data_IF_277531488190
#
_entry.id   IF_277531488190
#
_cell.length_a   1.000
_cell.length_b   1.000
_cell.length_c   1.000
_cell.angle_alpha   90.00
_cell.angle_beta   90.00
_cell.angle_gamma   90.00
#
_symmetry.space_group_name_H-M   'P 1'
#
loop_
_entity.id
_entity.type
_entity.pdbx_description
1 polymer ?
#
# COMPACT_ATOMS: atom_id res chain seq x y z
N UNK A 1 -13.58 -10.28 -12.91
CA UNK A 1 -13.47 -8.24 -13.50
C UNK A 1 -11.44 -7.86 -13.43
N UNK A 2 -10.84 -7.93 -14.12
CA UNK A 2 -9.60 -7.22 -14.06
C UNK A 2 -10.75 -5.53 -14.54
N UNK A 3 -11.52 -4.75 -14.66
CA UNK A 3 -11.90 -3.67 -14.68
C UNK A 3 -11.15 -2.62 -16.02
N UNK A 4 -11.58 -2.96 -17.23
CA UNK A 4 -10.59 -1.99 -18.18
C UNK A 4 -10.86 -0.87 -17.34
N UNK A 5 -10.33 0.35 -17.64
CA UNK A 5 -10.33 1.55 -16.98
C UNK A 5 -11.19 2.23 -17.90
N UNK A 6 -11.94 3.23 -17.67
CA UNK A 6 -13.19 3.85 -18.41
C UNK A 6 -12.12 4.80 -19.31
N UNK A 7 -12.20 4.67 -20.30
CA UNK A 7 -11.97 5.98 -21.63
C UNK A 7 -11.80 7.33 -21.04
N UNK A 8 -12.10 8.29 -19.77
CA UNK A 8 -12.04 9.18 -19.27
C UNK A 8 -10.93 9.00 -18.37
N UNK A 9 -10.75 7.75 -17.41
CA UNK A 9 -9.78 7.84 -16.68
C UNK A 9 -8.29 7.30 -17.29
N UNK A 10 -8.42 6.76 -18.68
CA UNK A 10 -7.52 6.50 -19.63
C UNK A 10 -6.74 8.04 -19.89
N UNK A 11 -7.58 8.57 -20.10
CA UNK A 11 -7.10 9.89 -20.41
C UNK A 11 -6.63 11.03 -19.77
N UNK A 12 -7.06 11.24 -18.25
CA UNK A 12 -6.35 11.36 -16.94
C UNK A 12 -4.94 11.22 -17.14
N UNK A 13 -5.02 9.76 -16.80
CA UNK A 13 -3.42 9.39 -16.64
C UNK A 13 -2.50 9.62 -17.18
N UNK A 14 -2.81 9.22 -18.64
CA UNK A 14 -2.05 9.94 -20.14
C UNK A 14 -1.48 11.17 -19.65
N UNK A 15 -2.37 12.12 -19.24
CA UNK A 15 -2.17 13.53 -19.22
C UNK A 15 -1.39 13.85 -17.98
N UNK A 16 -1.35 13.40 -16.71
CA UNK A 16 -0.44 13.61 -15.95
C UNK A 16 0.87 12.08 -15.99
N UNK A 17 1.02 11.99 -17.29
CA UNK A 17 2.49 10.86 -17.26
C UNK A 17 2.42 9.73 -16.23
N UNK A 18 1.66 9.46 -15.62
CA UNK A 18 0.85 8.38 -14.36
C UNK A 18 1.13 6.68 -15.54
N UNK A 19 2.55 6.02 -14.95
CA UNK A 19 2.44 4.30 -15.00
C UNK A 19 1.43 3.97 -14.42
N UNK A 20 0.38 3.31 -14.69
CA UNK A 20 -0.58 2.46 -14.13
C UNK A 20 -0.51 1.09 -14.58
N UNK A 21 -0.38 0.20 -13.39
CA UNK A 21 0.02 -0.97 -13.15
C UNK A 21 -1.62 -1.63 -12.18
N UNK A 22 -1.53 -2.54 -13.31
CA UNK A 22 -2.86 -3.68 -13.11
C UNK A 22 -2.80 -4.46 -11.85
N UNK A 23 -3.27 -4.90 -10.91
CA UNK A 23 -3.13 -6.43 -10.04
C UNK A 23 -3.89 -7.34 -10.64
N UNK A 24 -3.65 -8.37 -10.37
CA UNK A 24 -4.07 -9.96 -10.99
C UNK A 24 -5.50 -9.99 -10.00
N UNK A 25 -6.53 -10.61 -11.22
CA UNK A 25 -7.85 -10.78 -10.87
C UNK A 25 -8.06 -11.51 -9.83
N UNK A 26 -9.14 -11.24 -8.84
CA UNK A 26 -9.35 -12.39 -8.02
C UNK A 26 -8.07 -12.53 -6.44
N UNK A 27 -7.09 -11.36 -6.80
CA UNK A 27 -5.83 -11.75 -6.04
C UNK A 27 -5.36 -10.92 -5.08
N UNK A 28 -6.10 -10.69 -3.48
CA UNK A 28 -6.15 -9.41 -2.52
C UNK A 28 -4.82 -9.45 -2.16
N UNK A 29 -4.17 -10.24 -2.80
CA UNK A 29 -2.86 -10.51 -1.98
C UNK A 29 -1.80 -9.52 -2.81
N UNK A 30 -2.26 -9.03 -3.85
CA UNK A 30 -1.38 -8.58 -4.66
C UNK A 30 -1.54 -6.70 -4.45
N UNK A 31 -2.66 -6.43 -3.47
CA UNK A 31 -2.72 -5.19 -3.24
C UNK A 31 -2.69 -5.29 -1.74
N UNK A 32 -1.78 -5.64 -0.88
CA UNK A 32 -1.64 -6.27 0.61
C UNK A 32 -1.47 -4.79 1.42
N UNK A 33 -1.05 -4.23 1.24
CA UNK A 33 -0.98 -2.54 1.57
C UNK A 33 -1.78 -2.13 1.89
N UNK A 34 -2.13 -1.45 0.30
CA UNK A 34 -3.80 -1.06 0.56
C UNK A 34 -4.68 -1.54 1.36
N UNK A 35 -5.24 -2.84 1.28
CA UNK A 35 -5.81 -4.04 2.22
C UNK A 35 -5.69 -3.98 3.74
N UNK A 36 -5.04 -3.60 4.26
CA UNK A 36 -4.18 -3.37 5.50
C UNK A 36 -4.31 -2.29 6.24
N UNK A 37 -4.32 -0.97 5.39
CA UNK A 37 -4.63 0.44 5.28
C UNK A 37 -6.35 0.58 5.47
N UNK A 38 -6.92 -0.15 4.93
CA UNK A 38 -8.07 -0.07 4.76
C UNK A 38 -8.62 -0.82 6.22
N UNK A 39 -8.24 -1.81 6.48
CA UNK A 39 -8.81 -2.53 7.93
C UNK A 39 -8.08 -1.65 8.73
N UNK A 40 -6.99 -1.02 9.05
CA UNK A 40 -6.85 -0.16 9.97
C UNK A 40 -7.54 1.23 10.30
N UNK A 41 -7.73 1.62 8.78
CA UNK A 41 -8.73 2.98 8.63
C UNK A 41 -10.40 2.41 9.89
N UNK A 42 -11.18 1.10 8.38
CA UNK A 42 -11.75 0.77 8.97
C UNK A 42 -12.52 0.69 10.74
N UNK A 43 -11.53 0.00 11.14
CA UNK A 43 -10.95 -0.41 12.52
C UNK A 43 -11.15 1.03 13.82
N UNK A 44 -10.54 1.93 13.18
CA UNK A 44 -10.07 3.57 13.96
C UNK A 44 -11.76 3.97 13.99
N UNK A 45 -12.49 3.86 12.68
CA UNK A 45 -13.83 4.74 12.22
C UNK A 45 -14.86 3.92 13.20
N UNK A 46 -14.70 3.09 13.67
CA UNK A 46 -15.67 1.92 13.91
C UNK A 46 -15.47 2.12 15.69
N UNK A 47 -13.93 2.16 15.94
CA UNK A 47 -14.21 2.78 17.14
C UNK A 47 -14.30 4.25 17.89
N UNK A 48 -14.36 5.17 17.17
CA UNK A 48 -14.84 6.50 16.95
C UNK A 48 -15.91 6.66 16.89
N UNK A 49 -16.49 5.99 16.63
CA UNK A 49 -18.14 6.17 15.69
C UNK A 49 -18.53 5.76 16.99
N UNK A 50 -18.52 4.44 17.90
CA UNK A 50 -18.91 4.16 19.13
C UNK A 50 -18.60 4.29 20.70
N UNK A 51 -17.43 5.10 20.48
CA UNK A 51 -17.12 6.61 21.42
C UNK A 51 -18.08 7.69 21.29
N UNK A 52 -17.66 8.61 20.51
CA UNK A 52 -18.65 9.61 20.05
C UNK A 52 -20.01 9.99 19.11
N UNK A 53 -20.41 8.52 19.12
CA UNK A 53 -22.10 8.37 18.10
C UNK A 53 -22.19 9.40 17.10
N UNK A 54 -21.15 9.89 16.65
CA UNK A 54 -20.84 10.88 15.22
C UNK A 54 -21.03 10.13 13.96
N UNK A 55 -21.34 10.84 12.96
CA UNK A 55 -21.32 10.20 11.55
C UNK A 55 -19.61 10.20 10.96
N UNK A 56 -19.31 9.11 10.56
CA UNK A 56 -18.62 8.75 10.07
C UNK A 56 -17.35 9.82 8.87
N UNK A 57 -17.99 10.51 8.37
CA UNK A 57 -17.68 11.56 7.78
C UNK A 57 -16.77 12.76 8.45
N UNK A 58 -17.07 13.21 9.77
CA UNK A 58 -16.78 13.98 10.58
C UNK A 58 -15.48 12.93 11.20
N UNK A 59 -15.94 11.98 11.60
CA UNK A 59 -14.75 11.13 11.83
C UNK A 59 -13.59 10.78 11.59
N UNK A 60 -13.65 11.20 9.84
CA UNK A 60 -12.78 10.56 9.25
C UNK A 60 -11.09 11.54 8.62
N UNK A 61 -11.00 12.67 9.51
CA UNK A 61 -9.98 13.57 9.88
C UNK A 61 -9.05 12.80 10.84
N UNK A 62 -9.69 12.26 11.72
CA UNK A 62 -9.66 11.66 12.86
C UNK A 62 -8.77 10.25 12.78
N UNK A 63 -9.48 9.71 12.18
CA UNK A 63 -8.83 8.54 11.63
C UNK A 63 -8.33 8.49 10.57
N UNK A 64 -7.97 9.06 9.41
CA UNK A 64 -6.62 10.05 9.05
C UNK A 64 -5.60 10.17 9.39
N UNK A 65 -5.77 11.31 10.37
CA UNK A 65 -4.62 11.25 11.65
C UNK A 65 -4.01 9.84 11.65
N UNK A 66 -5.13 9.36 12.93
CA UNK A 66 -4.04 8.05 13.60
C UNK A 66 -3.22 7.64 12.44
N UNK A 67 -4.17 6.82 11.20
CA UNK A 67 -3.44 6.09 10.66
C UNK A 67 -1.97 6.60 10.18
N UNK A 68 -1.83 8.03 9.98
CA UNK A 68 -0.59 8.68 9.45
C UNK A 68 0.36 9.06 10.62
N UNK A 69 -0.04 9.05 12.15
CA UNK A 69 0.65 9.51 12.77
C UNK A 69 1.20 7.71 13.93
N UNK A 70 0.98 7.01 13.87
CA UNK A 70 0.58 5.66 14.40
C UNK A 70 1.90 5.09 13.53
N UNK A 71 3.50 4.61 14.84
CA UNK A 71 4.56 4.12 14.17
C UNK A 71 4.08 3.19 13.43
N UNK A 72 4.97 2.85 11.87
CA UNK A 72 4.92 1.37 11.30
C UNK A 72 5.97 0.87 10.85
N UNK A 73 6.76 1.16 10.44
CA UNK A 73 8.09 0.61 10.10
C UNK A 73 9.55 0.99 10.79
N UNK A 74 10.00 0.12 11.98
CA UNK A 74 11.17 0.63 12.42
C UNK A 74 10.52 1.80 13.55
N UNK A 75 9.25 2.07 14.43
CA UNK A 75 9.25 3.07 14.99
C UNK A 75 8.71 4.33 14.12
N UNK A 76 8.76 4.54 12.99
CA UNK A 76 8.81 5.36 11.95
C UNK A 76 7.32 5.73 11.75
N UNK A 77 6.52 6.97 11.76
CA UNK A 77 5.08 7.31 11.21
C UNK A 77 5.29 7.33 9.56
N UNK A 78 4.36 7.20 9.10
CA UNK A 78 4.15 7.08 7.51
C UNK A 78 4.63 8.78 7.16
N UNK A 79 3.82 9.67 8.36
CA UNK A 79 4.40 11.25 8.06
C UNK A 79 5.87 11.67 8.19
N UNK A 80 6.41 11.04 9.13
CA UNK A 80 7.65 11.27 9.23
C UNK A 80 8.71 10.71 7.75
N UNK A 81 7.97 9.24 7.21
CA UNK A 81 8.65 8.63 6.59
C UNK A 81 8.48 9.78 4.98
N UNK A 82 7.76 10.65 4.76
CA UNK A 82 6.98 10.76 3.52
C UNK A 82 7.66 12.86 3.90
N UNK A 83 7.60 13.00 5.14
CA UNK A 83 7.96 14.85 5.16
C UNK A 83 9.69 14.88 6.06
N UNK A 84 10.13 13.42 6.57
CA UNK A 84 11.17 13.68 7.29
C UNK A 84 11.16 14.55 8.39
N UNK A 85 10.01 14.35 8.70
CA UNK A 85 10.22 15.63 10.05
C UNK A 85 8.70 14.79 10.62
N UNK A 86 8.75 15.14 12.25
CA UNK A 86 7.83 14.93 13.22
C UNK A 86 6.50 14.97 12.77
N UNK A 87 5.05 14.27 12.93
CA UNK A 87 3.69 15.24 12.81
C UNK A 87 3.85 16.52 13.79
N UNK A 88 3.22 17.53 13.51
CA UNK A 88 3.27 18.96 14.16
C UNK A 88 1.69 18.51 14.70
N UNK A 89 1.96 17.98 16.07
CA UNK A 89 0.99 17.79 16.65
C UNK A 89 0.51 18.41 18.01
N UNK A 90 1.42 19.27 17.87
CA UNK A 90 1.39 20.37 18.74
C UNK A 90 -0.07 21.19 18.71
N UNK A 91 -0.96 21.29 19.82
CA UNK A 91 -1.90 22.33 20.03
C UNK A 91 -1.48 23.52 19.82
N UNK A 92 -1.31 24.74 18.76
CA UNK A 92 -1.96 25.86 19.27
C UNK A 92 -0.81 26.79 20.24
N UNK A 93 0.63 26.27 20.27
CA UNK A 93 1.37 27.33 20.85
C UNK A 93 1.38 28.80 20.94
N UNK A 94 0.98 28.96 21.87
CA UNK A 94 0.88 31.29 21.73
C UNK A 94 2.36 31.53 21.47
N UNK A 95 1.72 32.59 20.59
CA UNK A 95 3.53 32.96 19.70
C UNK A 95 4.62 33.33 20.42
N UNK A 96 4.12 33.67 21.69
CA UNK A 96 5.46 33.60 22.56
C UNK A 96 6.04 32.48 22.82
N UNK A 97 5.47 31.34 22.82
CA UNK A 97 6.10 30.06 23.11
C UNK A 97 6.74 29.83 21.88
N UNK A 98 6.50 30.04 20.98
CA UNK A 98 7.01 29.89 19.44
C UNK A 98 7.99 30.58 19.62
N UNK A 99 8.17 32.01 19.91
CA UNK A 99 9.35 32.97 19.89
C UNK A 99 10.51 32.52 20.77
N UNK A 100 10.03 32.23 21.73
CA UNK A 100 10.86 31.36 22.57
C UNK A 100 11.86 30.50 22.55
N UNK A 101 10.96 29.19 21.78
CA UNK A 101 11.60 28.10 21.21
C UNK A 101 12.45 28.29 19.73
N UNK A 102 12.20 29.56 19.17
CA UNK A 102 13.17 30.06 18.08
C UNK A 102 14.91 30.13 18.12
N UNK A 103 14.82 30.72 18.79
CA UNK A 103 16.87 31.60 18.72
C UNK A 103 17.42 30.52 19.43
N UNK A 104 16.98 29.59 20.36
CA UNK A 104 17.84 29.01 21.48
C UNK A 104 17.78 27.39 20.60
N UNK A 105 16.69 27.29 20.55
CA UNK A 105 16.96 25.56 19.81
C UNK A 105 17.07 25.45 17.61
N UNK A 106 17.02 26.82 17.05
CA UNK A 106 17.39 26.22 15.51
C UNK A 106 18.46 25.36 15.90
N UNK A 107 19.62 25.58 16.12
CA UNK A 107 20.75 24.57 15.69
C UNK A 107 20.69 23.17 16.11
N UNK A 108 20.06 23.45 17.44
CA UNK A 108 20.04 22.15 18.62
C UNK A 108 18.46 20.48 17.46
N UNK A 109 17.55 21.53 17.04
CA UNK A 109 16.57 21.51 16.30
C UNK A 109 16.91 21.17 14.73
N UNK A 110 18.22 21.49 14.37
CA UNK A 110 19.01 21.18 12.73
C UNK A 110 19.65 19.72 13.19
N UNK A 111 20.27 19.86 14.23
CA UNK A 111 21.01 18.78 14.75
C UNK A 111 19.93 17.40 14.99
N UNK A 112 19.18 17.83 15.55
CA UNK A 112 18.05 16.27 16.05
C UNK A 112 17.15 16.29 14.50
N UNK A 113 17.18 16.89 13.41
CA UNK A 113 16.75 16.75 12.47
C UNK A 113 17.68 16.08 11.50
N UNK A 114 18.59 16.61 11.56
CA UNK A 114 19.89 15.90 10.52
C UNK A 114 20.04 14.48 11.29
N UNK A 115 20.27 13.79 12.48
CA UNK A 115 20.46 13.23 13.37
C UNK A 115 18.86 11.89 13.17
N UNK A 116 18.09 12.63 13.40
CA UNK A 116 16.72 11.48 13.32
C UNK A 116 16.34 11.28 11.18
N UNK A 117 16.66 12.33 10.11
CA UNK A 117 17.28 11.84 9.22
C UNK A 117 18.19 10.80 8.04
N UNK A 118 19.38 10.75 9.15
CA UNK A 118 20.39 10.10 8.95
C UNK A 118 19.98 8.44 9.46
N UNK A 119 18.90 8.72 10.56
CA UNK A 119 18.42 6.97 11.15
C UNK A 119 17.77 6.97 10.52
N UNK A 120 16.65 7.53 9.78
CA UNK A 120 15.45 7.20 9.06
C UNK A 120 16.17 6.89 7.48
N UNK A 121 17.35 7.65 6.82
CA UNK A 121 17.85 7.08 6.00
C UNK A 121 18.51 5.73 6.12
N UNK A 122 19.73 5.25 7.20
CA UNK A 122 19.95 4.28 7.05
C UNK A 122 19.03 3.15 8.04
N UNK A 123 17.39 3.26 8.22
CA UNK A 123 16.58 2.12 7.85
C UNK A 123 16.01 1.73 6.75
N UNK A 124 16.23 2.90 6.21
CA UNK A 124 15.53 2.55 4.70
C UNK A 124 16.39 2.08 3.78
N UNK A 125 17.84 2.17 3.83
CA UNK A 125 18.92 1.70 3.32
C UNK A 125 19.07 0.41 3.80
N UNK A 126 18.71 0.04 4.77
CA UNK A 126 18.70 -1.64 5.07
C UNK A 126 17.21 -2.06 5.18
N UNK A 127 16.47 -1.75 4.97
CA UNK A 127 14.97 -2.39 4.44
C UNK A 127 15.52 -2.88 2.98
N UNK A 128 15.85 -1.69 2.10
CA UNK A 128 15.90 -1.81 1.09
C UNK A 128 16.92 -3.33 0.58
N UNK A 129 18.35 -3.33 1.14
CA UNK A 129 18.74 -4.49 1.40
C UNK A 129 18.32 -5.50 2.08
N UNK A 130 17.42 -5.61 3.02
CA UNK A 130 16.84 -6.68 3.27
C UNK A 130 15.55 -7.38 2.20
N UNK A 131 14.79 -6.30 1.79
CA UNK A 131 14.07 -6.64 0.51
C UNK A 131 14.59 -7.20 -0.49
N UNK A 132 16.05 -6.73 -0.97
CA UNK A 132 16.47 -7.63 -2.22
C UNK A 132 17.44 -9.12 -1.85
N UNK A 133 17.82 -9.05 -0.22
CA UNK A 133 18.57 -10.50 0.12
C UNK A 133 17.17 -11.17 -0.21
N UNK A 134 15.49 -11.11 0.42
CA UNK A 134 14.55 -11.72 0.50
C UNK A 134 13.91 -12.04 -1.13
N UNK A 135 14.19 -11.63 -1.72
CA UNK A 135 13.71 -11.64 -3.32
C UNK A 135 15.00 -12.13 -4.01
N UNK A 136 14.81 -13.61 -3.11
CA UNK A 136 15.69 -14.93 -4.11
C UNK A 136 14.21 -15.36 -5.44
N UNK A 137 14.96 -15.54 -6.89
CA UNK A 137 14.59 -16.09 -7.85
C UNK A 137 13.21 -16.97 -7.81
N UNK A 138 12.09 -16.61 -7.53
CA UNK A 138 11.09 -18.27 -7.48
C UNK A 138 10.86 -18.36 -8.59
N UNK A 139 11.66 -20.02 -8.78
CA UNK A 139 11.72 -20.38 -10.20
C UNK A 139 9.93 -20.49 -10.39
N UNK A 140 9.63 -20.07 -11.93
CA UNK A 140 8.21 -20.08 -11.95
C UNK A 140 7.57 -21.56 -11.97
N UNK A 141 6.74 -22.16 -11.42
CA UNK A 141 6.21 -23.28 -10.71
C UNK A 141 5.79 -23.92 -11.84
N UNK A 142 5.47 -23.82 -12.83
CA UNK A 142 4.99 -24.21 -14.24
C UNK A 142 5.77 -23.43 -15.85
N UNK A 143 6.21 -25.06 -16.47
CA UNK A 143 6.64 -24.86 -17.71
C UNK A 143 5.91 -24.57 -19.22
N UNK A 144 6.44 -24.11 -19.91
CA UNK A 144 5.94 -23.58 -21.33
C UNK A 144 5.05 -25.24 -21.60
N UNK A 145 3.76 -24.89 -22.12
CA UNK A 145 2.97 -26.35 -22.54
C UNK A 145 2.44 -27.37 -21.62
N UNK A 146 2.72 -26.88 -20.64
CA UNK A 146 1.93 -27.71 -19.05
C UNK A 146 0.41 -27.05 -19.25
N UNK A 147 -0.04 -28.41 -19.24
CA UNK A 147 -1.72 -27.88 -19.23
C UNK A 147 -2.55 -28.29 -17.01
N UNK A 148 -2.91 -26.97 -17.04
CA UNK A 148 -3.26 -26.65 -16.17
C UNK A 148 -4.58 -26.54 -16.01
N UNK A 149 -5.16 -26.87 -14.57
CA UNK A 149 -6.72 -26.42 -14.58
C UNK A 149 -7.14 -24.56 -13.83
N UNK A 150 -7.97 -23.89 -14.48
CA UNK A 150 -8.18 -22.70 -13.73
C UNK A 150 -9.62 -23.15 -12.63
N UNK A 151 -9.29 -22.31 -11.35
CA UNK A 151 -10.52 -22.24 -10.74
C UNK A 151 -11.39 -20.78 -11.07
N UNK A 152 -12.69 -21.11 -11.06
CA UNK A 152 -13.58 -20.07 -11.63
C UNK A 152 -14.24 -19.47 -10.05
N UNK A 153 -14.03 -18.21 -9.76
CA UNK A 153 -14.43 -17.22 -8.55
C UNK A 153 -15.87 -16.97 -8.69
N UNK A 154 -16.48 -17.02 -9.30
CA UNK A 154 -18.08 -17.06 -9.66
C UNK A 154 -18.73 -17.99 -9.78
N UNK A 155 -18.55 -18.98 -9.50
CA UNK A 155 -19.36 -20.08 -10.44
C UNK A 155 -20.95 -20.16 -10.00
N UNK A 156 -21.67 -19.85 -10.87
CA UNK A 156 -23.20 -20.23 -10.32
C UNK A 156 -23.63 -21.78 -9.88
N UNK A 157 -24.57 -21.83 -9.32
CA UNK A 157 -25.22 -23.27 -8.27
C UNK A 157 -24.76 -24.23 -8.99
N UNK A 158 -24.53 -25.57 -8.56
CA UNK A 158 -23.97 -26.59 -8.98
C UNK A 158 -22.82 -26.47 -10.88
N UNK A 159 -22.57 -25.45 -11.16
CA UNK A 159 -21.20 -25.49 -12.07
C UNK A 159 -19.78 -26.09 -11.34
N UNK A 160 -19.11 -26.71 -12.15
CA UNK A 160 -17.85 -26.83 -11.72
C UNK A 160 -16.84 -25.78 -11.20
N UNK A 161 -16.37 -25.98 -10.31
CA UNK A 161 -15.57 -24.77 -9.88
C UNK A 161 -14.05 -24.67 -10.50
N UNK A 162 -13.82 -25.52 -11.33
CA UNK A 162 -12.52 -25.74 -12.26
C UNK A 162 -12.73 -25.60 -13.70
N UNK A 163 -12.04 -24.88 -14.34
CA UNK A 163 -12.34 -24.77 -16.09
C UNK A 163 -10.51 -25.57 -16.50
N UNK A 164 -11.11 -25.96 -17.45
CA UNK A 164 -9.80 -26.40 -18.13
C UNK A 164 -9.97 -28.02 -18.76
N UNK A 165 -8.95 -28.82 -18.91
CA UNK A 165 -7.34 -28.25 -19.06
C UNK A 165 -6.91 -26.99 -19.97
N UNK A 166 -6.12 -26.48 -19.49
CA UNK A 166 -5.39 -25.19 -20.78
C UNK A 166 -3.88 -25.11 -20.92
N UNK A 167 -3.57 -25.02 -21.74
CA UNK A 167 -2.06 -24.85 -22.23
C UNK A 167 -1.48 -23.68 -21.64
N UNK A 168 0.02 -23.43 -21.18
CA UNK A 168 0.72 -22.33 -20.29
C UNK A 168 1.30 -21.97 -21.92
N UNK A 169 1.24 -20.91 -22.00
CA UNK A 169 1.89 -19.88 -23.32
C UNK A 169 3.15 -19.19 -22.63
N UNK A 170 2.97 -18.14 -21.53
CA UNK A 170 3.71 -17.78 -20.36
C UNK A 170 3.88 -17.80 -19.24
N UNK A 171 5.22 -18.35 -18.76
CA UNK A 171 4.97 -18.53 -17.21
C UNK A 171 6.11 -17.43 -16.70
N UNK A 172 5.73 -16.60 -15.06
CA UNK A 172 6.63 -15.72 -14.25
C UNK A 172 6.50 -16.41 -12.90
N UNK A 173 7.69 -16.04 -12.35
CA UNK A 173 7.89 -17.08 -11.05
C UNK A 173 6.44 -16.54 -10.38
N UNK A 174 5.62 -15.42 -10.19
CA UNK A 174 4.31 -15.85 -9.73
C UNK A 174 3.22 -15.85 -10.19
N UNK A 175 2.82 -15.76 -11.82
CA UNK A 175 1.71 -16.12 -12.18
C UNK A 175 1.99 -16.82 -13.94
N UNK A 176 0.88 -17.16 -14.53
CA UNK A 176 1.04 -17.94 -15.76
C UNK A 176 0.14 -17.10 -16.93
N UNK A 177 0.39 -17.32 -18.05
CA UNK A 177 -0.73 -16.87 -19.16
C UNK A 177 -0.99 -18.16 -19.68
N UNK A 178 -2.06 -18.28 -19.73
CA UNK A 178 -3.19 -19.71 -20.49
C UNK A 178 -3.73 -19.09 -21.61
N UNK A 179 -3.77 -20.35 -22.72
CA UNK A 179 -4.25 -19.69 -23.82
C UNK A 179 -5.74 -19.81 -23.65
N UNK A 180 -6.06 -18.92 -24.52
CA UNK A 180 -7.62 -18.62 -24.74
C UNK A 180 -8.45 -17.53 -23.61
N UNK A 181 -7.42 -17.38 -22.59
CA UNK A 181 -7.68 -16.92 -21.14
C UNK A 181 -7.43 -15.10 -21.39
N UNK A 182 -7.86 -14.04 -21.08
CA UNK A 182 -7.34 -12.70 -21.40
C UNK A 182 -6.41 -12.46 -20.47
N UNK A 183 -7.13 -12.76 -19.48
CA UNK A 183 -6.01 -12.37 -18.10
C UNK A 183 -4.84 -13.21 -17.63
N UNK A 184 -3.75 -12.70 -16.87
CA UNK A 184 -2.80 -13.65 -15.98
C UNK A 184 -3.30 -14.42 -15.10
N UNK A 185 -3.33 -15.82 -14.92
CA UNK A 185 -3.68 -16.50 -13.74
C UNK A 185 -2.50 -17.06 -12.95
N UNK A 186 -2.76 -17.67 -11.90
CA UNK A 186 -1.40 -17.80 -10.95
C UNK A 186 -1.61 -19.13 -10.47
#
# INVERSE_FOLDING_TARGET
>A
MARRLSPKLQSIVKALRVTWKLHCVYRPQSSRQIEKINRILKKTLTKLKLETGENWVSLLPFALLRARCTPYIKGLTPFEIMFGRPPPLLPHLREEEIARLSTRNLLESLQALQSSATSAQRVMKAIREEDVLRSSPTQPAFSLGDLVWVKRHDPSSLEPRWDGPYQVVLSIPTAIKVAGKRHWKL
#
